data_IF_571190165392
#
_entry.id   IF_571190165392
#
_cell.length_a   1.000
_cell.length_b   1.000
_cell.length_c   1.000
_cell.angle_alpha   90.00
_cell.angle_beta   90.00
_cell.angle_gamma   90.00
#
_symmetry.space_group_name_H-M   'P 1'
#
loop_
_entity.id
_entity.type
_entity.pdbx_description
1 polymer ?
#
# COMPACT_ATOMS: atom_id res chain seq x y z
N UNK A 1 -6.87 21.09 -0.38
CA UNK A 1 -7.89 20.02 -0.88
C UNK A 1 -7.51 18.38 -0.55
N UNK A 2 -8.36 17.75 0.31
CA UNK A 2 -7.85 16.75 1.42
C UNK A 2 -8.33 15.65 -0.01
N UNK A 3 -7.00 14.74 -0.07
CA UNK A 3 -6.98 13.50 -0.97
C UNK A 3 -7.49 12.39 0.31
N UNK A 4 -8.69 11.74 -0.62
CA UNK A 4 -9.45 10.55 0.36
C UNK A 4 -8.07 9.11 -0.27
N UNK A 5 -8.30 8.72 1.09
CA UNK A 5 -7.16 7.24 -0.04
C UNK A 5 -7.95 5.83 1.12
N UNK A 6 -8.21 5.11 0.25
CA UNK A 6 -9.00 4.16 0.53
C UNK A 6 -8.24 2.53 0.53
N UNK A 7 -8.17 1.71 1.34
CA UNK A 7 -7.53 0.78 1.50
C UNK A 7 -8.11 -0.31 2.55
N UNK A 8 -7.11 -1.66 2.69
CA UNK A 8 -8.14 -2.91 3.46
C UNK A 8 -8.29 -2.39 4.75
N UNK A 9 -6.55 -2.04 5.61
CA UNK A 9 -6.41 -2.56 7.02
C UNK A 9 -5.58 -1.13 7.55
N UNK A 10 -5.02 -1.34 8.73
CA UNK A 10 -4.31 -0.29 9.54
C UNK A 10 -2.75 -0.20 9.35
N UNK A 11 -2.33 -1.11 8.35
CA UNK A 11 -0.82 -1.24 8.33
C UNK A 11 -0.63 0.23 7.15
N UNK A 12 -1.96 -0.13 5.78
CA UNK A 12 -1.80 1.24 5.08
C UNK A 12 -2.08 2.79 5.55
N UNK A 13 -3.13 2.55 7.06
CA UNK A 13 -3.28 3.66 7.47
C UNK A 13 -1.96 4.75 8.13
N UNK A 14 -1.49 3.90 8.67
CA UNK A 14 0.01 4.02 9.44
C UNK A 14 0.75 4.28 8.35
N UNK A 15 1.37 3.66 7.34
CA UNK A 15 2.03 4.23 5.95
C UNK A 15 1.34 5.46 5.79
N UNK A 16 -0.18 6.04 5.14
CA UNK A 16 -0.33 7.20 4.65
C UNK A 16 0.03 8.45 6.09
N UNK A 17 -0.81 7.75 7.10
CA UNK A 17 -0.74 9.15 8.18
C UNK A 17 1.00 9.45 8.74
N UNK A 18 1.99 8.20 8.56
CA UNK A 18 3.21 8.95 8.51
C UNK A 18 3.63 9.80 6.93
N UNK A 19 3.42 8.95 6.06
CA UNK A 19 3.78 10.29 4.88
C UNK A 19 3.14 11.47 4.60
N UNK A 20 1.94 11.77 5.44
CA UNK A 20 1.03 12.80 5.71
C UNK A 20 1.96 13.98 6.77
N UNK A 21 2.28 13.20 7.83
CA UNK A 21 3.49 13.96 8.32
C UNK A 21 4.46 14.26 7.92
N UNK A 22 5.30 13.80 7.36
CA UNK A 22 6.41 14.20 6.54
C UNK A 22 6.84 14.95 5.91
N UNK A 23 5.45 14.88 4.22
CA UNK A 23 5.42 15.49 3.34
C UNK A 23 4.60 16.48 3.03
N UNK A 24 4.12 16.90 4.62
CA UNK A 24 2.80 17.89 4.72
C UNK A 24 2.01 17.38 3.79
N UNK A 25 1.41 16.53 3.29
CA UNK A 25 0.22 16.06 2.34
C UNK A 25 -1.16 16.39 2.89
N UNK A 26 -1.87 16.77 2.74
CA UNK A 26 -3.58 16.97 3.29
C UNK A 26 -4.30 15.78 2.82
N UNK A 27 -4.03 14.38 3.40
CA UNK A 27 -4.73 13.24 3.39
C UNK A 27 -5.71 12.97 4.55
N UNK A 28 -6.65 12.20 4.07
CA UNK A 28 -7.51 11.16 5.21
C UNK A 28 -7.86 9.63 4.19
N UNK A 29 -7.76 8.59 5.04
CA UNK A 29 -7.20 7.21 5.17
C UNK A 29 -8.82 6.84 5.44
N UNK A 30 -9.43 6.14 4.68
CA UNK A 30 -10.63 5.86 5.33
C UNK A 30 -10.57 4.02 4.94
N UNK A 31 -10.60 3.16 5.97
CA UNK A 31 -10.28 1.93 6.18
C UNK A 31 -11.72 0.89 5.34
N UNK A 32 -11.39 0.18 4.37
CA UNK A 32 -12.47 -0.34 4.04
C UNK A 32 -12.79 -2.05 5.10
N UNK A 33 -11.74 -2.21 5.84
CA UNK A 33 -11.99 -3.41 6.53
C UNK A 33 -12.44 -4.92 5.87
N UNK A 34 -11.86 -4.99 4.68
CA UNK A 34 -12.50 -6.01 3.87
C UNK A 34 -11.88 -6.30 2.68
N UNK A 35 -11.82 -6.87 1.83
CA UNK A 35 -11.41 -7.14 0.67
C UNK A 35 -11.12 -6.90 -0.38
N UNK A 36 -10.81 -6.20 -1.40
CA UNK A 36 -11.07 -5.25 -3.14
C UNK A 36 -12.72 -5.26 -2.91
N UNK A 37 -13.83 -6.16 -2.97
CA UNK A 37 -14.93 -5.82 -3.03
C UNK A 37 -15.80 -4.89 -2.14
N UNK A 38 -15.23 -4.84 -0.73
CA UNK A 38 -15.14 -3.63 0.12
C UNK A 38 -15.16 -2.31 -0.31
N UNK A 39 -13.63 -2.32 -0.51
CA UNK A 39 -12.90 -1.01 -1.15
C UNK A 39 -14.14 -0.64 -2.14
N UNK A 40 -14.36 -1.35 -3.09
CA UNK A 40 -15.06 -0.90 -4.20
C UNK A 40 -16.25 -0.19 -3.82
N UNK A 41 -17.29 -0.69 -3.03
CA UNK A 41 -18.21 -0.50 -2.33
C UNK A 41 -18.06 0.53 -1.23
N UNK A 42 -17.29 0.71 -0.77
CA UNK A 42 -16.83 2.30 0.51
C UNK A 42 -16.13 3.21 -0.72
N UNK A 43 -15.67 3.01 -1.80
CA UNK A 43 -15.44 3.92 -2.69
C UNK A 43 -16.51 4.16 -3.11
N UNK A 44 -17.54 3.77 -3.63
CA UNK A 44 -18.51 4.10 -4.34
C UNK A 44 -19.39 4.78 -3.47
N UNK A 45 -19.93 4.48 -2.42
CA UNK A 45 -20.26 4.85 -1.61
C UNK A 45 -20.44 6.49 -0.85
N UNK A 46 -19.01 6.86 -1.04
CA UNK A 46 -17.81 7.86 -0.12
C UNK A 46 -17.81 8.82 -1.60
N UNK A 47 -17.70 8.59 -3.05
CA UNK A 47 -17.36 9.54 -3.82
C UNK A 47 -18.51 9.94 -4.76
N UNK A 48 -19.59 9.11 -4.60
CA UNK A 48 -20.42 9.65 -5.57
C UNK A 48 -21.39 10.82 -5.07
N UNK A 49 -21.93 10.34 -3.57
CA UNK A 49 -22.65 12.16 -3.09
C UNK A 49 -21.81 12.87 -3.57
N UNK A 50 -20.17 13.24 -2.91
CA UNK A 50 -19.11 14.51 -3.12
C UNK A 50 -19.45 14.68 -4.80
N UNK A 51 -19.50 13.66 -5.85
CA UNK A 51 -19.46 14.46 -7.19
C UNK A 51 -20.40 15.38 -7.64
N UNK A 52 -22.03 14.94 -7.14
CA UNK A 52 -23.27 15.37 -6.93
C UNK A 52 -23.39 16.82 -6.24
N UNK A 53 -22.45 16.71 -5.84
CA UNK A 53 -22.13 18.06 -5.01
C UNK A 53 -21.48 19.13 -5.74
N UNK A 54 -21.03 18.99 -7.06
CA UNK A 54 -19.76 19.28 -7.66
C UNK A 54 -18.48 19.78 -7.07
N UNK A 55 -18.25 19.19 -5.69
CA UNK A 55 -17.32 19.04 -5.11
C UNK A 55 -16.06 18.26 -5.83
N UNK A 56 -14.39 19.14 -5.76
CA UNK A 56 -13.58 18.34 -6.15
C UNK A 56 -13.06 17.14 -5.99
N UNK A 57 -12.82 16.08 -6.14
CA UNK A 57 -12.37 14.45 -5.89
C UNK A 57 -11.18 14.05 -5.97
N UNK A 58 -10.60 14.21 -5.41
CA UNK A 58 -8.92 13.86 -5.18
C UNK A 58 -9.18 12.32 -4.65
N UNK A 59 -8.49 11.18 -5.27
CA UNK A 59 -8.94 9.98 -4.63
C UNK A 59 -7.91 9.07 -4.82
N UNK A 60 -7.17 8.19 -3.80
CA UNK A 60 -6.01 7.25 -4.27
C UNK A 60 -7.11 6.21 -3.09
N UNK A 61 -6.67 4.58 -4.01
CA UNK A 61 -7.05 3.41 -3.69
C UNK A 61 -5.88 2.26 -3.41
N UNK A 62 -5.92 2.10 -2.46
CA UNK A 62 -4.87 1.03 -2.17
C UNK A 62 -5.03 -0.56 -2.25
N UNK A 63 -4.84 -1.05 -3.29
CA UNK A 63 -4.74 -2.85 -3.44
C UNK A 63 -3.85 -3.75 -3.35
N UNK A 64 -3.72 -4.68 -2.21
CA UNK A 64 -3.01 -5.88 -2.22
C UNK A 64 -3.27 -6.81 -3.56
N UNK A 65 -1.85 -7.54 -4.09
CA UNK A 65 -2.27 -8.89 -5.21
C UNK A 65 -1.90 -9.68 -4.42
N UNK A 66 -2.79 -10.81 -5.08
CA UNK A 66 -3.45 -12.30 -4.12
C UNK A 66 -3.73 -12.99 -5.56
N UNK A 67 -2.56 -13.07 -6.34
CA UNK A 67 -2.37 -14.15 -7.20
C UNK A 67 -3.33 -15.65 -7.25
N UNK A 68 -3.19 -15.89 -5.91
CA UNK A 68 -3.38 -17.44 -5.74
C UNK A 68 -5.14 -16.88 -5.47
N UNK A 69 -5.78 -16.81 -5.73
CA UNK A 69 -7.40 -16.23 -4.96
C UNK A 69 -7.75 -15.39 -6.58
N UNK A 70 -7.02 -15.40 -8.16
CA UNK A 70 -7.80 -15.04 -9.01
C UNK A 70 -7.68 -13.29 -8.63
N UNK A 71 -7.07 -12.58 -7.74
CA UNK A 71 -6.64 -11.13 -7.80
C UNK A 71 -5.82 -10.88 -8.67
N UNK A 72 -5.95 -10.95 -9.78
CA UNK A 72 -4.94 -10.04 -10.41
C UNK A 72 -4.86 -8.94 -10.59
N UNK A 73 -3.81 -7.93 -11.72
CA UNK A 73 -3.88 -6.72 -11.83
C UNK A 73 -5.00 -6.32 -12.48
N UNK A 74 -5.52 -7.50 -13.88
CA UNK A 74 -6.31 -7.18 -14.48
C UNK A 74 -7.43 -7.37 -14.08
N UNK A 75 -8.32 -8.36 -12.79
CA UNK A 75 -9.26 -8.39 -12.39
C UNK A 75 -9.46 -7.37 -11.29
N UNK A 76 -8.52 -6.39 -10.85
CA UNK A 76 -8.57 -5.35 -10.22
C UNK A 76 -9.21 -4.49 -10.96
N UNK A 77 -8.59 -3.91 -12.47
CA UNK A 77 -8.67 -2.94 -13.45
C UNK A 77 -10.14 -3.26 -13.88
N UNK A 78 -10.21 -4.54 -13.81
CA UNK A 78 -11.43 -5.15 -14.61
C UNK A 78 -12.92 -4.29 -13.75
N UNK A 79 -12.83 -4.45 -12.21
CA UNK A 79 -13.51 -4.09 -11.33
C UNK A 79 -13.49 -2.84 -11.20
N UNK A 80 -13.06 -1.89 -11.84
CA UNK A 80 -12.87 -0.42 -11.55
C UNK A 80 -12.81 0.68 -12.90
N UNK A 81 -12.19 -0.28 -13.94
CA UNK A 81 -12.81 0.85 -15.37
C UNK A 81 -13.03 -0.35 -16.27
N UNK A 82 -13.78 -1.57 -15.98
CA UNK A 82 -14.39 -2.19 -16.97
C UNK A 82 -15.68 -1.97 -17.38
N UNK A 83 -16.62 -2.75 -17.93
CA UNK A 83 -18.00 -2.65 -18.35
C UNK A 83 -18.84 -2.53 -17.47
N UNK A 84 -18.69 -3.30 -16.46
CA UNK A 84 -19.49 -3.52 -15.43
C UNK A 84 -18.81 -2.98 -13.25
N UNK A 85 -17.40 -1.84 -14.27
CA UNK A 85 -16.42 -1.73 -13.21
C UNK A 85 -17.38 -0.74 -12.23
N UNK A 86 -16.86 -0.09 -11.02
CA UNK A 86 -18.00 0.36 -9.82
C UNK A 86 -17.82 2.07 -10.78
N UNK A 87 -16.46 2.43 -11.29
CA UNK A 87 -17.14 3.88 -11.99
C UNK A 87 -18.44 3.93 -13.07
N UNK A 88 -18.72 3.03 -13.51
CA UNK A 88 -19.54 3.13 -14.04
C UNK A 88 -21.15 2.95 -13.30
N UNK A 89 -20.84 2.94 -12.45
CA UNK A 89 -22.15 3.00 -11.44
C UNK A 89 -22.66 4.27 -10.82
N UNK A 90 -21.53 5.24 -11.03
CA UNK A 90 -21.87 6.51 -10.79
C UNK A 90 -23.18 7.42 -12.17
N UNK A 91 -24.07 7.85 -12.05
CA UNK A 91 -25.26 7.86 -13.02
C UNK A 91 -24.11 9.06 -13.90
N UNK A 92 -23.84 9.96 -13.21
CA UNK A 92 -22.89 10.60 -14.36
C UNK A 92 -21.38 10.07 -15.39
N UNK A 93 -20.89 9.04 -14.80
CA UNK A 93 -20.15 8.23 -16.09
C UNK A 93 -20.44 7.22 -16.45
N UNK A 94 -21.97 6.69 -16.45
CA UNK A 94 -22.44 5.34 -17.22
C UNK A 94 -21.21 5.31 -18.54
N UNK A 95 -21.54 6.72 -19.33
CA UNK A 95 -21.15 6.43 -20.47
C UNK A 95 -19.89 6.94 -21.25
N UNK A 96 -18.98 6.61 -20.04
CA UNK A 96 -17.75 6.92 -19.79
C UNK A 96 -16.76 5.67 -20.49
N UNK A 97 -16.39 5.90 -21.51
CA UNK A 97 -15.33 4.61 -21.65
C UNK A 97 -14.01 4.02 -20.89
N UNK A 98 -14.03 4.23 -19.93
CA UNK A 98 -12.26 4.40 -18.78
C UNK A 98 -11.59 3.56 -19.04
N UNK A 99 -12.03 2.35 -20.05
CA UNK A 99 -10.62 1.59 -20.96
C UNK A 99 -9.83 2.39 -21.53
N UNK A 100 -10.04 3.33 -22.71
CA UNK A 100 -9.35 4.12 -23.01
C UNK A 100 -9.19 5.53 -22.65
N UNK A 101 -9.28 5.31 -21.24
CA UNK A 101 -8.76 7.07 -20.88
C UNK A 101 -7.78 6.77 -19.26
N UNK A 102 -8.25 5.81 -18.91
CA UNK A 102 -7.34 5.18 -17.97
C UNK A 102 -5.77 4.31 -18.29
N UNK A 103 -4.78 4.81 -17.68
CA UNK A 103 -3.28 5.10 -18.31
C UNK A 103 -2.49 4.61 -17.12
N UNK A 104 -2.12 3.49 -17.58
CA UNK A 104 -0.99 3.31 -16.83
C UNK A 104 0.28 4.16 -16.46
N UNK A 105 0.92 4.60 -15.10
CA UNK A 105 1.77 5.57 -15.09
C UNK A 105 3.10 5.26 -15.66
N UNK A 106 3.84 6.01 -16.10
CA UNK A 106 4.77 6.05 -17.34
C UNK A 106 6.04 5.52 -16.67
N UNK A 107 6.49 5.67 -15.03
CA UNK A 107 7.63 5.34 -14.73
C UNK A 107 6.87 4.17 -13.54
N UNK A 108 5.68 3.78 -13.16
CA UNK A 108 5.31 3.03 -12.09
C UNK A 108 4.28 2.35 -12.68
N UNK A 109 4.72 0.73 -13.38
CA UNK A 109 3.82 -0.21 -14.01
C UNK A 109 2.84 -0.93 -13.06
N UNK A 110 2.70 -0.31 -11.71
CA UNK A 110 2.02 -0.84 -10.48
C UNK A 110 0.77 0.36 -10.40
N UNK A 111 0.77 1.50 -10.86
CA UNK A 111 0.32 3.17 -10.36
C UNK A 111 -0.60 2.76 -12.09
N UNK A 112 -2.41 3.47 -11.84
CA UNK A 112 -3.31 3.32 -12.77
C UNK A 112 -4.00 4.36 -12.29
N UNK A 113 -3.96 5.53 -13.54
CA UNK A 113 -4.04 7.09 -13.10
C UNK A 113 -5.53 7.50 -14.23
N UNK A 114 -6.21 8.09 -13.64
CA UNK A 114 -7.49 8.80 -14.10
C UNK A 114 -7.91 10.02 -13.89
N UNK A 115 -7.77 11.50 -14.89
CA UNK A 115 -7.85 12.37 -14.77
C UNK A 115 -9.34 12.83 -15.51
N UNK A 116 -10.31 13.05 -14.87
CA UNK A 116 -11.49 13.67 -15.45
C UNK A 116 -12.00 15.18 -15.56
N UNK A 117 -11.30 16.38 -16.00
CA UNK A 117 -11.84 17.46 -15.64
C UNK A 117 -12.83 17.71 -15.73
N UNK A 118 -13.79 17.87 -16.48
CA UNK A 118 -15.27 18.05 -16.70
C UNK A 118 -15.87 17.66 -14.86
N UNK A 119 -15.64 16.44 -14.61
CA UNK A 119 -15.70 16.19 -13.43
C UNK A 119 -15.19 16.38 -12.30
N UNK A 120 -14.17 17.17 -12.19
CA UNK A 120 -12.93 17.97 -11.27
C UNK A 120 -12.33 16.48 -10.74
N UNK A 121 -12.37 15.46 -11.46
CA UNK A 121 -12.36 13.89 -10.50
C UNK A 121 -10.92 13.44 -10.58
N UNK A 122 -10.29 13.17 -9.94
CA UNK A 122 -9.02 12.40 -9.89
C UNK A 122 -8.79 11.34 -9.66
N UNK A 123 -8.47 10.34 -9.85
CA UNK A 123 -7.98 8.37 -9.52
C UNK A 123 -6.74 8.04 -9.83
N UNK A 124 -6.10 7.88 -8.41
CA UNK A 124 -4.75 6.89 -8.86
C UNK A 124 -5.08 5.65 -8.00
N UNK A 125 -4.73 4.53 -8.67
CA UNK A 125 -4.75 3.11 -8.03
C UNK A 125 -3.20 2.47 -7.94
N UNK A 126 -2.97 1.89 -6.79
CA UNK A 126 -1.82 1.73 -6.48
C UNK A 126 -2.30 0.25 -6.21
N UNK A 127 -1.87 -0.64 -6.71
CA UNK A 127 -1.84 -2.02 -6.70
C UNK A 127 -0.40 -1.70 -6.22
N UNK A 128 0.11 -2.91 -4.55
CA UNK A 128 1.14 -3.63 -4.08
C UNK A 128 1.38 -4.78 -5.04
N UNK A 129 2.44 -4.83 -6.15
CA UNK A 129 2.91 -5.46 -6.62
C UNK A 129 4.26 -5.79 -6.30
N UNK A 130 5.08 -5.42 -5.32
CA UNK A 130 7.03 -5.22 -4.64
C UNK A 130 6.36 -6.67 -3.81
N UNK A 131 6.79 -7.61 -4.08
CA UNK A 131 7.39 -8.49 -3.06
C UNK A 131 8.87 -8.90 -3.14
N UNK A 132 9.27 -8.58 -1.73
CA UNK A 132 9.80 -8.64 -1.05
C UNK A 132 11.10 -10.14 -1.60
N UNK A 133 10.23 -11.40 -1.06
CA UNK A 133 11.02 -12.65 -1.50
C UNK A 133 9.71 -13.22 -2.89
N UNK A 134 10.48 -13.51 -3.77
CA UNK A 134 9.84 -13.65 -5.00
C UNK A 134 8.80 -15.51 -4.45
N UNK A 135 9.10 -15.78 -3.53
CA UNK A 135 7.99 -17.01 -3.29
C UNK A 135 6.87 -16.70 -2.55
N UNK A 136 7.00 -15.58 -2.28
CA UNK A 136 5.44 -15.12 -1.45
C UNK A 136 4.45 -15.23 -2.58
N UNK A 137 2.95 -15.59 -1.99
CA UNK A 137 2.00 -15.64 -2.39
C UNK A 137 1.21 -14.35 -2.61
N UNK A 138 1.08 -13.47 -1.44
CA UNK A 138 0.75 -12.61 -1.50
C UNK A 138 2.01 -11.24 -1.66
N UNK A 139 1.34 -9.89 -2.41
CA UNK A 139 2.23 -8.63 -2.41
C UNK A 139 1.27 -7.68 -1.60
N UNK A 140 1.72 -7.00 -0.71
CA UNK A 140 1.15 -6.35 0.29
C UNK A 140 1.83 -5.14 0.54
N UNK A 141 1.16 -4.16 1.43
CA UNK A 141 2.27 -2.67 2.01
C UNK A 141 2.89 -3.61 2.87
N UNK A 142 2.81 -4.52 3.11
CA UNK A 142 3.52 -4.92 4.78
C UNK A 142 5.28 -5.56 3.77
N UNK A 143 5.10 -5.53 2.54
CA UNK A 143 6.29 -5.87 1.66
C UNK A 143 7.22 -4.49 1.54
N UNK A 144 6.54 -3.57 1.50
CA UNK A 144 7.62 -2.33 1.51
C UNK A 144 7.96 -1.78 3.14
N UNK A 145 6.85 -2.16 3.64
CA UNK A 145 7.60 -1.78 5.28
C UNK A 145 8.50 -2.90 5.71
N UNK A 146 8.45 -4.00 5.19
CA UNK A 146 9.84 -4.53 5.41
C UNK A 146 10.95 -4.41 4.88
N UNK A 147 10.91 -4.02 3.51
CA UNK A 147 12.57 -3.69 2.63
C UNK A 147 12.57 -2.76 3.52
N UNK A 148 11.74 -1.75 4.41
CA UNK A 148 12.24 -0.24 4.86
C UNK A 148 12.57 -0.80 6.31
N UNK A 149 12.34 -1.73 6.76
CA UNK A 149 12.97 -2.02 8.22
C UNK A 149 14.17 -2.84 8.07
N UNK A 150 14.44 -3.47 7.12
CA UNK A 150 15.78 -4.48 6.75
C UNK A 150 16.71 -3.10 5.75
N UNK A 151 16.36 -1.73 5.69
CA UNK A 151 17.37 -0.74 5.73
C UNK A 151 18.34 -0.32 7.15
N UNK A 152 19.62 -0.54 6.90
CA UNK A 152 20.95 -0.59 7.81
C UNK A 152 20.04 0.51 8.85
N UNK A 153 20.10 1.40 8.21
CA UNK A 153 19.91 2.69 9.07
C UNK A 153 18.69 2.92 10.26
N UNK A 154 17.37 2.51 9.15
CA UNK A 154 15.97 1.64 10.24
C UNK A 154 16.48 1.09 11.07
N UNK A 155 17.17 -0.50 10.75
CA UNK A 155 17.23 -1.20 11.40
C UNK A 155 18.00 -1.30 12.95
N UNK A 156 18.62 -0.06 12.80
CA UNK A 156 19.85 0.69 13.75
C UNK A 156 18.54 1.12 14.85
N UNK A 157 18.30 2.10 14.43
CA UNK A 157 17.40 2.61 15.19
C UNK A 157 15.93 1.72 15.56
N UNK A 158 15.50 0.94 14.80
CA UNK A 158 14.34 0.16 15.43
C UNK A 158 15.21 -0.65 16.52
N UNK A 159 16.79 -1.21 16.11
CA UNK A 159 17.77 -2.20 17.23
C UNK A 159 18.02 -1.71 18.68
N UNK A 160 18.24 -0.05 18.50
CA UNK A 160 18.65 0.60 19.59
C UNK A 160 18.04 0.02 20.63
N UNK A 161 16.65 -0.68 21.06
CA UNK A 161 15.92 -0.15 22.38
C UNK A 161 16.02 -1.64 22.80
N UNK A 162 17.04 -2.75 22.24
CA UNK A 162 17.26 -4.12 22.38
C UNK A 162 18.24 -4.48 22.20
N UNK A 163 19.32 -3.33 22.72
CA UNK A 163 21.25 -3.94 22.26
C UNK A 163 21.57 -5.17 21.41
N UNK A 164 20.58 -5.15 20.31
CA UNK A 164 21.56 -6.31 19.52
C UNK A 164 21.76 -5.43 18.27
N UNK A 165 22.63 -5.40 17.49
CA UNK A 165 23.28 -5.22 16.37
C UNK A 165 22.64 -5.10 15.16
N UNK A 166 22.54 -3.94 14.36
CA UNK A 166 21.48 -3.59 13.23
C UNK A 166 21.68 -4.87 12.56
N UNK A 167 22.38 -5.57 12.05
CA UNK A 167 23.55 -6.80 11.09
C UNK A 167 23.04 -8.12 11.91
N UNK A 168 22.98 -7.75 12.87
CA UNK A 168 22.27 -9.37 13.91
C UNK A 168 21.18 -9.68 13.53
N UNK A 169 20.13 -8.18 13.79
CA UNK A 169 18.91 -8.37 13.81
C UNK A 169 18.56 -8.72 12.35
N UNK A 170 18.94 -8.40 11.07
CA UNK A 170 18.60 -8.27 9.73
C UNK A 170 19.06 -9.92 9.61
N UNK A 171 20.76 -10.38 9.95
CA UNK A 171 20.63 -11.60 9.62
C UNK A 171 19.72 -12.96 10.61
N UNK A 172 18.90 -12.68 11.49
CA UNK A 172 18.19 -13.23 12.25
C UNK A 172 16.79 -13.43 11.95
N UNK A 173 16.11 -11.90 11.44
CA UNK A 173 15.00 -11.97 10.28
C UNK A 173 14.95 -12.61 8.64
N UNK A 174 16.32 -12.72 7.92
CA UNK A 174 16.11 -12.90 6.65
C UNK A 174 17.09 -14.09 6.84
N UNK A 175 17.37 -14.96 7.32
CA UNK A 175 18.38 -16.26 7.47
C UNK A 175 18.17 -17.14 8.66
N UNK A 176 18.72 -16.82 9.71
CA UNK A 176 18.70 -17.62 10.66
C UNK A 176 17.94 -18.67 11.45
N UNK A 177 16.35 -17.49 11.62
CA UNK A 177 15.27 -17.70 12.03
C UNK A 177 14.17 -18.65 11.01
N UNK A 178 14.39 -17.78 9.80
CA UNK A 178 13.78 -18.90 8.54
C UNK A 178 14.52 -19.95 8.64
N UNK A 179 15.60 -20.15 8.31
CA UNK A 179 16.37 -21.70 7.92
C UNK A 179 15.93 -22.34 9.40
N UNK A 180 15.64 -22.19 10.79
CA UNK A 180 15.54 -22.73 11.50
C UNK A 180 13.98 -23.49 11.24
N UNK A 181 13.02 -22.74 11.03
CA UNK A 181 12.28 -23.11 10.56
C UNK A 181 11.55 -24.51 10.01
N UNK A 182 12.18 -23.66 8.77
CA UNK A 182 12.55 -24.83 7.65
C UNK A 182 12.90 -25.75 7.82
N UNK A 183 13.69 -25.55 8.50
CA UNK A 183 14.21 -27.25 9.04
C UNK A 183 13.76 -27.91 10.18
N UNK A 184 12.95 -27.40 10.72
CA UNK A 184 11.87 -28.06 11.72
C UNK A 184 10.46 -28.36 10.69
N UNK A 185 10.24 -27.69 9.98
CA UNK A 185 9.01 -27.78 9.15
C UNK A 185 9.66 -29.25 8.01
N UNK A 186 10.19 -30.08 7.84
CA UNK A 186 11.11 -30.97 7.22
C UNK A 186 11.39 -30.54 5.73
N UNK A 187 12.06 -29.25 5.62
CA UNK A 187 12.15 -28.16 4.48
C UNK A 187 11.44 -27.46 3.89
N UNK A 188 10.36 -27.80 4.11
CA UNK A 188 8.62 -26.49 4.30
C UNK A 188 8.88 -25.05 4.36
N UNK A 189 9.17 -24.00 3.55
CA UNK A 189 8.94 -22.63 3.88
C UNK A 189 7.45 -22.53 4.29
N UNK A 190 7.25 -22.24 5.15
CA UNK A 190 6.29 -22.05 6.21
C UNK A 190 6.03 -20.16 6.62
N UNK A 191 6.95 -19.55 5.92
CA UNK A 191 6.92 -17.82 5.72
C UNK A 191 6.80 -17.19 4.54
N UNK A 192 5.46 -17.67 4.51
CA UNK A 192 4.79 -17.28 3.11
C UNK A 192 4.40 -15.72 2.73
N UNK A 193 4.15 -14.89 3.78
CA UNK A 193 4.00 -13.17 3.10
C UNK A 193 5.30 -12.15 3.64
N UNK A 194 4.65 -11.31 3.43
CA UNK A 194 5.62 -10.13 4.47
C UNK A 194 5.29 -10.18 5.51
N UNK A 195 3.76 -10.10 5.86
CA UNK A 195 3.53 -10.10 7.27
C UNK A 195 4.05 -10.89 7.70
N UNK A 196 4.65 -12.29 7.57
CA UNK A 196 5.24 -13.15 8.78
C UNK A 196 6.51 -13.15 9.14
N UNK A 197 6.95 -12.45 8.05
CA UNK A 197 8.85 -11.54 8.17
C UNK A 197 8.39 -10.52 9.49
N UNK A 198 7.22 -9.37 9.19
CA UNK A 198 7.01 -8.56 10.26
C UNK A 198 6.81 -9.11 11.40
N UNK A 199 6.27 -9.60 11.77
CA UNK A 199 5.46 -10.10 12.96
C UNK A 199 6.98 -10.94 13.73
N UNK A 200 7.74 -11.67 12.68
CA UNK A 200 8.74 -12.21 13.25
C UNK A 200 9.90 -11.10 13.86
N UNK A 201 10.18 -9.91 13.03
CA UNK A 201 10.87 -8.90 13.14
C UNK A 201 10.37 -8.16 14.82
N UNK A 202 9.12 -7.71 14.19
CA UNK A 202 8.46 -7.23 15.87
C UNK A 202 8.79 -8.16 17.07
N UNK A 203 8.76 -9.62 16.77
CA UNK A 203 9.01 -10.25 17.90
C UNK A 203 10.53 -10.44 18.45
N UNK A 204 11.67 -10.28 17.29
CA UNK A 204 13.06 -10.22 18.02
C UNK A 204 13.46 -8.78 18.51
N UNK A 205 12.63 -7.74 17.96
CA UNK A 205 12.85 -6.82 18.28
C UNK A 205 11.78 -6.36 20.01
N UNK A 206 10.97 -7.27 20.70
CA UNK A 206 10.52 -7.27 21.59
C UNK A 206 8.99 -6.09 21.45
N UNK A 207 8.94 -6.19 20.08
CA UNK A 207 7.75 -4.64 20.05
C UNK A 207 6.31 -5.57 20.23
N UNK A 208 5.24 -4.69 19.86
CA UNK A 208 3.97 -5.64 19.89
C UNK A 208 3.90 -6.23 18.23
N UNK A 209 3.91 -7.53 18.11
CA UNK A 209 3.63 -8.18 17.18
C UNK A 209 2.16 -7.74 15.99
N UNK A 210 1.98 -6.71 16.34
CA UNK A 210 0.92 -6.10 15.48
C UNK A 210 1.49 -5.68 14.02
N UNK A 211 0.90 -6.12 12.74
CA UNK A 211 1.88 -5.40 11.28
C UNK A 211 1.61 -3.79 11.33
N UNK A 212 0.62 -3.05 11.62
CA UNK A 212 0.55 -2.40 11.77
C UNK A 212 1.21 -1.37 12.53
N UNK A 213 1.36 -1.55 14.08
CA UNK A 213 2.16 -1.08 14.92
C UNK A 213 3.52 -1.06 14.48
N UNK A 214 4.26 -1.94 14.02
CA UNK A 214 5.50 -2.46 13.70
C UNK A 214 5.33 -1.19 12.30
N UNK A 215 4.38 -1.18 11.44
CA UNK A 215 4.37 -0.28 9.78
C UNK A 215 4.49 1.04 10.54
N UNK A 216 3.75 1.53 11.47
CA UNK A 216 3.94 2.83 12.06
C UNK A 216 5.32 3.22 12.79
N UNK A 217 5.86 2.00 13.26
CA UNK A 217 7.19 2.49 13.97
C UNK A 217 8.49 2.54 12.66
N UNK A 218 8.23 1.19 12.06
CA UNK A 218 9.40 1.68 10.67
C UNK A 218 9.27 2.58 10.36
N UNK A 219 8.19 3.15 9.92
CA UNK A 219 8.05 4.34 9.01
C UNK A 219 8.65 5.99 9.98
N UNK A 220 8.41 5.76 11.28
CA UNK A 220 8.52 6.74 12.07
C UNK A 220 10.45 6.66 12.71
N UNK A 221 11.16 5.60 12.45
CA UNK A 221 12.19 5.49 12.26
C UNK A 221 13.57 5.32 11.15
N UNK A 222 12.41 5.39 10.23
CA UNK A 222 13.42 5.44 8.73
C UNK A 222 13.98 6.65 8.74
N UNK A 223 14.83 6.77 7.22
CA UNK A 223 15.12 8.33 6.97
C UNK A 223 14.03 8.83 5.53
N UNK A 224 13.74 9.46 5.70
CA UNK A 224 13.12 10.13 4.39
C UNK A 224 13.65 9.99 3.13
N UNK A 225 14.60 9.96 3.03
CA UNK A 225 15.19 9.54 1.31
C UNK A 225 14.93 7.93 1.39
N UNK A 226 14.80 7.00 2.27
CA UNK A 226 14.73 5.69 1.79
C UNK A 226 13.29 5.31 2.05
N UNK A 227 12.35 6.33 2.79
CA UNK A 227 10.86 6.20 2.59
C UNK A 227 10.37 6.97 1.14
N UNK A 228 11.22 7.78 0.35
CA UNK A 228 10.79 8.17 -1.01
C UNK A 228 11.26 7.42 -1.85
N UNK A 229 12.63 6.57 -2.12
CA UNK A 229 12.70 5.63 -2.44
C UNK A 229 11.54 4.59 -2.56
N UNK A 230 11.17 4.21 -1.80
CA UNK A 230 10.65 2.58 -1.46
C UNK A 230 8.99 2.79 -1.48
N UNK A 231 8.65 3.92 -1.50
CA UNK A 231 7.21 4.48 -1.13
C UNK A 231 7.04 5.27 -2.65
N UNK A 232 8.19 5.58 -3.42
CA UNK A 232 7.90 6.30 -4.80
C UNK A 232 6.86 6.14 -5.69
N UNK A 233 6.22 4.62 -5.63
CA UNK A 233 5.31 4.45 -6.32
C UNK A 233 3.94 5.33 -5.90
N UNK A 234 3.55 5.34 -4.49
CA UNK A 234 2.36 5.39 -3.55
C UNK A 234 2.53 7.13 -3.40
N UNK A 235 4.22 7.69 -3.28
CA UNK A 235 4.33 9.07 -3.30
C UNK A 235 3.80 9.54 -4.55
N UNK A 236 4.13 9.07 -5.94
CA UNK A 236 3.47 9.28 -7.34
C UNK A 236 2.06 9.72 -7.27
N UNK A 237 1.23 8.35 -6.82
CA UNK A 237 0.05 8.31 -6.49
C UNK A 237 -0.49 9.53 -5.91
N UNK A 238 0.09 9.83 -4.79
CA UNK A 238 -0.64 11.22 -4.40
C UNK A 238 0.06 13.01 -5.18
N UNK A 239 0.68 12.70 -5.96
CA UNK A 239 1.44 14.03 -6.73
C UNK A 239 0.60 14.10 -7.78
N UNK A 240 0.21 12.87 -8.50
CA UNK A 240 -0.84 12.66 -9.62
C UNK A 240 -2.49 13.44 -9.15
N UNK A 241 -2.72 12.98 -8.31
CA UNK A 241 -4.49 13.59 -7.98
C UNK A 241 -4.13 14.83 -7.30
N UNK A 242 -3.12 15.14 -6.36
CA UNK A 242 -2.80 16.26 -5.55
C UNK A 242 -2.14 17.50 -6.39
N UNK A 243 -1.71 17.47 -7.34
CA UNK A 243 -0.42 17.89 -7.93
C UNK A 243 0.39 18.08 -7.62
N UNK A 244 1.69 18.90 -8.48
CA UNK A 244 3.17 18.44 -8.07
C UNK A 244 3.43 19.49 -6.73
N UNK A 245 2.60 20.12 -5.93
CA UNK A 245 2.66 21.09 -5.20
C UNK A 245 1.91 20.02 -4.01
N UNK A 246 1.97 18.82 -3.63
CA UNK A 246 1.09 18.16 -2.66
C UNK A 246 2.17 17.53 -1.90
N UNK A 247 3.71 17.30 -2.17
CA UNK A 247 4.47 16.43 -1.32
C UNK A 247 5.76 17.41 -1.26
#
# INVERSE_FOLDING_TARGET
MTILVFGEGNSEENVCNELKKRFEIQLKYEPAKGNRDAINKMVLNRIRPLLQEEESVLCVILYDLDSHENKTEADINASIFGREGWLRKIDIFSEIDFQNIAEQHSSHENLYTLSLSEFKFNLAIHIATKRWKKSFTKSAIDDYVLELALRPNTAAKLAKFINISPDKVIAKITQEIPDLLKANANGQDNLTEAKDYVRLYAAVLKLHTSPAVFAGKTMANADEQDIREIFQPLIAAFEFVGGADAI
#
